data_IF_141889264064
#
_entry.id   IF_141889264064
#
_cell.length_a   1.000
_cell.length_b   1.000
_cell.length_c   1.000
_cell.angle_alpha   90.00
_cell.angle_beta   90.00
_cell.angle_gamma   90.00
#
_symmetry.space_group_name_H-M   'P 1'
#
loop_
_entity.id
_entity.type
_entity.pdbx_description
1 polymer ?
#
# COMPACT_ATOMS: atom_id res chain seq x y z
N UNK A 1 11.24 0.08 15.62
CA UNK A 1 11.91 -0.77 16.35
C UNK A 1 12.90 0.58 17.29
N UNK A 2 12.86 0.59 18.40
CA UNK A 2 13.83 1.60 18.61
C UNK A 2 14.20 0.58 19.99
N UNK A 3 16.08 0.33 20.13
CA UNK A 3 16.95 0.30 21.33
C UNK A 3 17.44 1.24 22.44
N UNK A 4 17.00 1.31 23.29
CA UNK A 4 17.62 2.00 24.01
C UNK A 4 18.56 1.03 25.57
N UNK A 5 19.85 0.81 25.89
CA UNK A 5 20.33 0.26 26.76
C UNK A 5 19.57 -1.10 26.97
N UNK A 6 18.81 -1.52 27.85
CA UNK A 6 18.26 -2.62 28.05
C UNK A 6 16.49 -2.73 27.14
N UNK A 7 15.98 -1.60 27.02
CA UNK A 7 15.25 -1.20 26.58
C UNK A 7 14.89 -1.43 25.12
N UNK A 8 13.82 -2.47 24.81
CA UNK A 8 13.06 -2.46 23.40
C UNK A 8 11.94 -2.46 23.23
N UNK A 9 11.48 -1.69 22.02
CA UNK A 9 10.11 -0.94 22.05
C UNK A 9 9.98 -1.44 20.90
N UNK A 10 8.88 -1.33 20.35
CA UNK A 10 8.04 -1.78 18.88
C UNK A 10 6.86 -1.31 18.43
N UNK A 11 6.13 -0.87 17.49
CA UNK A 11 4.96 -0.63 16.81
C UNK A 11 4.72 -0.62 15.49
N UNK A 12 3.86 -0.44 15.31
CA UNK A 12 3.07 -0.52 13.68
C UNK A 12 3.49 0.94 13.06
N UNK A 13 3.66 1.64 13.83
CA UNK A 13 3.37 3.31 13.57
C UNK A 13 4.54 4.16 14.47
N UNK A 14 5.24 4.82 14.31
CA UNK A 14 6.30 5.59 14.70
C UNK A 14 6.04 6.59 15.96
N UNK A 15 5.04 6.84 15.84
CA UNK A 15 4.29 8.06 16.79
C UNK A 15 3.96 8.04 18.51
N UNK A 16 3.82 6.35 18.99
CA UNK A 16 3.70 6.14 20.10
C UNK A 16 5.33 5.51 20.60
N UNK A 17 6.42 5.51 19.73
CA UNK A 17 7.56 5.35 20.04
C UNK A 17 8.22 7.02 20.56
N UNK A 18 7.88 8.02 20.12
CA UNK A 18 7.94 9.65 20.42
C UNK A 18 7.95 9.77 21.74
N UNK A 19 7.03 9.27 22.42
CA UNK A 19 7.37 9.18 24.21
C UNK A 19 8.22 8.66 24.92
N UNK A 20 8.96 7.41 24.20
CA UNK A 20 10.04 7.37 24.75
C UNK A 20 11.39 7.77 24.36
N UNK A 21 11.49 8.62 22.91
CA UNK A 21 12.53 9.52 22.25
C UNK A 21 12.05 10.53 21.80
N UNK A 22 12.34 11.79 22.30
CA UNK A 22 11.59 12.72 21.25
C UNK A 22 12.22 12.87 19.54
N UNK A 23 11.42 13.15 18.88
CA UNK A 23 11.76 12.70 17.11
C UNK A 23 12.78 13.85 16.66
N UNK A 24 13.94 13.23 16.14
CA UNK A 24 14.75 13.92 15.87
C UNK A 24 14.88 13.35 14.38
N UNK A 25 15.01 14.56 13.33
CA UNK A 25 14.96 14.24 11.59
C UNK A 25 16.39 13.04 11.48
N UNK A 26 16.20 12.27 10.73
CA UNK A 26 17.17 11.57 10.24
C UNK A 26 18.16 12.16 8.88
N UNK A 27 18.92 12.82 9.20
CA UNK A 27 19.34 13.58 7.64
C UNK A 27 19.97 11.97 6.47
N UNK A 28 20.14 11.27 7.10
CA UNK A 28 20.86 9.80 6.15
C UNK A 28 19.12 9.39 5.47
N UNK A 29 18.46 9.31 5.89
CA UNK A 29 17.01 9.04 5.50
C UNK A 29 16.74 10.34 4.55
N UNK A 30 16.57 11.33 5.07
CA UNK A 30 16.12 13.18 4.31
C UNK A 30 16.55 13.10 3.12
N UNK A 31 18.05 12.68 3.13
CA UNK A 31 19.28 12.47 1.71
C UNK A 31 18.88 11.53 0.98
N UNK A 32 18.16 10.48 1.11
CA UNK A 32 17.84 9.22 0.37
C UNK A 32 16.32 9.45 0.09
N UNK A 33 15.70 10.38 0.49
CA UNK A 33 14.12 10.47 -0.08
C UNK A 33 13.74 11.86 -0.59
N UNK A 34 15.13 12.64 -0.65
CA UNK A 34 15.12 13.72 -1.85
C UNK A 34 15.79 12.82 -2.86
N UNK A 35 16.51 12.43 -2.72
CA UNK A 35 17.76 11.71 -3.99
C UNK A 35 16.34 10.06 -4.88
N UNK A 36 15.56 9.43 -3.81
CA UNK A 36 15.03 8.18 -4.72
C UNK A 36 13.39 8.41 -4.58
N UNK A 37 12.94 9.51 -3.65
CA UNK A 37 11.60 9.52 -3.16
C UNK A 37 11.25 8.48 -2.00
N UNK A 38 11.96 7.68 -1.41
CA UNK A 38 12.08 6.89 -0.32
C UNK A 38 13.01 6.85 0.12
N UNK A 39 13.24 6.63 1.86
CA UNK A 39 14.71 5.94 2.46
C UNK A 39 14.27 4.25 2.12
N UNK A 40 15.54 3.63 2.33
CA UNK A 40 15.89 2.47 2.28
C UNK A 40 16.14 1.83 3.33
N UNK A 41 15.88 0.13 2.93
CA UNK A 41 16.45 -0.64 3.89
C UNK A 41 15.48 -0.55 5.51
N UNK A 42 16.32 -0.20 6.70
CA UNK A 42 15.70 0.45 7.86
C UNK A 42 15.68 1.69 8.68
N UNK A 43 16.10 2.21 7.44
CA UNK A 43 16.13 3.76 8.03
C UNK A 43 14.24 4.38 7.77
N UNK A 44 14.15 4.91 9.13
CA UNK A 44 13.43 6.05 9.24
C UNK A 44 13.42 7.23 8.86
N UNK A 45 12.13 8.30 8.92
CA UNK A 45 12.74 9.65 8.83
C UNK A 45 12.86 10.19 10.66
N UNK A 46 13.31 9.12 11.26
CA UNK A 46 13.24 9.52 12.40
C UNK A 46 14.70 8.86 13.39
N UNK A 47 15.93 9.21 14.01
CA UNK A 47 17.03 8.95 14.33
C UNK A 47 16.74 7.88 15.70
N UNK A 48 17.05 6.73 15.66
CA UNK A 48 17.35 6.05 16.56
C UNK A 48 15.92 5.29 16.19
N UNK A 49 14.77 5.66 15.74
CA UNK A 49 13.77 4.49 15.19
C UNK A 49 14.14 3.56 14.04
N UNK A 50 14.20 2.55 13.62
CA UNK A 50 14.02 1.52 12.66
C UNK A 50 12.94 1.05 12.35
N UNK A 51 12.65 0.92 11.26
CA UNK A 51 11.84 -0.20 9.96
C UNK A 51 12.61 -1.70 10.30
N UNK A 52 11.41 -2.80 11.08
CA UNK A 52 11.93 -3.94 10.55
C UNK A 52 11.33 -4.46 8.81
N UNK A 53 12.08 -5.29 8.14
CA UNK A 53 12.58 -5.80 7.18
C UNK A 53 11.39 -6.56 7.00
N UNK A 54 10.09 -6.79 5.90
CA UNK A 54 10.00 -7.90 5.97
C UNK A 54 10.35 -9.24 5.39
N UNK A 55 9.32 -9.74 5.91
CA UNK A 55 9.92 -11.73 6.11
C UNK A 55 11.13 -11.39 7.20
N UNK A 56 11.24 -11.09 8.39
CA UNK A 56 12.46 -10.94 9.22
C UNK A 56 11.28 -11.47 10.91
N UNK A 57 11.92 -12.25 11.66
CA UNK A 57 11.80 -12.52 13.00
C UNK A 57 13.04 -11.70 13.72
N UNK A 58 12.01 -11.23 14.57
CA UNK A 58 13.25 -10.93 16.04
C UNK A 58 12.73 -11.24 17.09
N UNK A 59 14.00 -11.83 17.80
CA UNK A 59 13.72 -12.47 19.31
C UNK A 59 14.47 -11.68 20.20
N UNK A 60 13.52 -11.31 21.20
CA UNK A 60 14.07 -10.36 22.25
C UNK A 60 14.43 -10.86 23.76
N UNK A 61 15.38 -11.81 23.68
CA UNK A 61 15.44 -12.01 25.50
C UNK A 61 14.75 -11.07 26.60
N UNK A 62 13.78 -11.55 27.50
CA UNK A 62 13.23 -11.05 28.58
C UNK A 62 14.35 -10.97 29.83
N UNK A 63 15.17 -11.79 30.05
CA UNK A 63 16.27 -12.17 30.47
C UNK A 63 17.44 -10.85 30.62
N UNK A 64 17.23 -9.94 30.23
CA UNK A 64 18.29 -9.30 29.50
C UNK A 64 19.35 -10.02 28.58
N UNK A 65 19.89 -9.27 27.43
CA UNK A 65 20.49 -9.78 26.18
C UNK A 65 20.58 -9.32 25.12
N UNK A 66 21.28 -9.48 23.74
CA UNK A 66 21.63 -8.85 22.76
C UNK A 66 20.22 -9.57 21.71
N UNK A 67 19.30 -8.82 20.87
CA UNK A 67 18.30 -8.74 20.55
C UNK A 67 18.52 -9.76 19.37
N UNK A 68 18.19 -10.74 18.90
CA UNK A 68 18.98 -11.79 17.94
C UNK A 68 17.79 -11.53 16.09
N UNK A 69 17.97 -11.41 15.17
CA UNK A 69 17.27 -11.43 14.08
C UNK A 69 17.32 -12.48 13.40
N UNK A 70 16.31 -12.87 12.34
CA UNK A 70 16.03 -14.10 11.40
C UNK A 70 15.88 -13.86 10.25
N UNK A 71 15.86 -13.90 9.45
CA UNK A 71 15.26 -13.49 8.26
C UNK A 71 14.69 -14.90 7.66
N UNK A 72 13.10 -15.32 7.88
CA UNK A 72 12.49 -16.40 7.44
C UNK A 72 11.93 -16.35 5.74
N UNK A 73 12.04 -14.74 5.28
CA UNK A 73 11.64 -14.47 3.86
C UNK A 73 12.12 -13.76 3.11
N UNK A 74 12.83 -14.18 1.83
CA UNK A 74 13.19 -12.99 1.06
C UNK A 74 12.70 -13.38 -0.59
N UNK A 75 12.06 -12.86 -0.90
CA UNK A 75 11.51 -12.58 -2.26
C UNK A 75 12.10 -12.74 -3.28
N UNK A 76 13.49 -12.44 -3.18
CA UNK A 76 14.68 -12.02 -3.31
C UNK A 76 15.35 -13.66 -3.97
N UNK A 77 15.56 -14.19 -2.71
CA UNK A 77 15.97 -15.51 -2.87
C UNK A 77 14.79 -16.33 -3.42
N UNK A 78 13.70 -16.11 -3.64
CA UNK A 78 12.86 -16.94 -4.66
C UNK A 78 12.87 -16.78 -6.36
N UNK A 79 13.74 -15.89 -6.40
CA UNK A 79 14.08 -15.34 -8.36
C UNK A 79 14.79 -16.21 -8.62
N UNK A 80 14.35 -17.66 -8.99
CA UNK A 80 15.00 -18.71 -9.91
C UNK A 80 14.71 -18.34 -11.37
N UNK A 81 15.67 -18.24 -12.23
CA UNK A 81 15.26 -18.87 -13.93
C UNK A 81 14.85 -20.37 -14.00
N UNK A 82 14.17 -20.59 -14.10
CA UNK A 82 12.92 -22.01 -14.60
C UNK A 82 13.44 -21.87 -16.16
N UNK A 83 14.53 -22.91 -16.60
CA UNK A 83 15.21 -23.24 -18.29
C UNK A 83 13.41 -23.79 -18.92
N UNK A 84 12.97 -24.34 -18.36
CA UNK A 84 11.99 -25.02 -19.20
C UNK A 84 10.46 -24.41 -19.17
N UNK A 85 10.65 -23.41 -18.70
CA UNK A 85 9.56 -22.36 -18.48
C UNK A 85 9.28 -22.03 -20.20
N UNK A 86 7.99 -22.27 -20.89
CA UNK A 86 7.65 -21.15 -22.16
C UNK A 86 7.22 -20.21 -21.69
N UNK A 87 6.69 -19.53 -23.13
CA UNK A 87 5.50 -18.12 -22.38
C UNK A 87 4.12 -18.55 -22.23
N UNK A 88 3.72 -19.77 -22.57
CA UNK A 88 2.71 -19.83 -22.69
C UNK A 88 2.41 -20.26 -20.73
N UNK A 89 3.06 -21.40 -20.60
CA UNK A 89 3.44 -21.73 -19.23
C UNK A 89 3.33 -20.75 -17.93
N UNK A 90 4.09 -19.80 -19.16
CA UNK A 90 4.42 -18.10 -17.41
C UNK A 90 2.83 -17.66 -17.31
N UNK A 91 2.34 -17.26 -18.77
CA UNK A 91 1.27 -16.69 -18.39
C UNK A 91 0.10 -17.58 -18.26
N UNK A 92 0.02 -18.54 -18.13
CA UNK A 92 -0.90 -19.45 -17.09
C UNK A 92 -0.47 -19.36 -15.80
N UNK A 93 0.78 -19.65 -15.34
CA UNK A 93 1.13 -19.57 -13.87
C UNK A 93 0.68 -18.04 -13.34
N UNK A 94 1.07 -17.17 -14.40
CA UNK A 94 1.03 -15.55 -13.59
C UNK A 94 -0.52 -15.45 -13.84
N UNK A 95 -1.52 -16.09 -14.65
CA UNK A 95 -3.08 -15.95 -14.03
C UNK A 95 -3.72 -16.41 -13.15
N UNK A 96 -3.14 -17.56 -12.91
CA UNK A 96 -3.54 -18.58 -11.72
C UNK A 96 -3.33 -17.82 -10.27
N UNK A 97 -2.01 -17.40 -10.24
CA UNK A 97 -1.72 -16.70 -9.02
C UNK A 97 -1.85 -15.09 -8.81
N UNK A 98 -2.26 -14.66 -10.07
CA UNK A 98 -3.37 -13.34 -9.71
C UNK A 98 -4.76 -13.55 -9.33
N UNK A 99 -5.44 -14.75 -9.92
CA UNK A 99 -6.92 -14.91 -9.99
C UNK A 99 -7.05 -15.61 -8.34
N UNK A 100 -5.99 -16.51 -7.93
CA UNK A 100 -5.50 -16.96 -6.44
C UNK A 100 -5.59 -15.89 -5.54
N UNK A 101 -4.95 -14.77 -6.06
CA UNK A 101 -4.50 -13.44 -5.09
C UNK A 101 -5.59 -13.15 -4.96
N UNK A 102 -6.56 -12.75 -5.57
CA UNK A 102 -7.50 -11.72 -5.71
C UNK A 102 -8.42 -12.33 -4.96
N UNK A 103 -8.98 -13.49 -5.27
CA UNK A 103 -9.96 -14.56 -4.41
C UNK A 103 -9.79 -14.78 -3.03
N UNK A 104 -8.56 -14.73 -2.33
CA UNK A 104 -8.35 -14.45 -1.37
C UNK A 104 -8.44 -13.06 -0.63
N UNK A 105 -8.38 -12.05 -1.23
CA UNK A 105 -8.60 -10.60 -0.97
C UNK A 105 -10.09 -10.63 -0.80
N UNK A 106 -11.15 -11.42 -1.44
CA UNK A 106 -12.35 -10.98 -1.44
C UNK A 106 -12.96 -11.50 -0.09
N UNK A 107 -12.39 -12.53 0.41
CA UNK A 107 -13.08 -13.22 1.47
C UNK A 107 -13.78 -11.82 3.00
N UNK A 108 -14.55 -10.80 2.62
CA UNK A 108 -14.97 -10.44 3.76
C UNK A 108 -16.60 -10.57 4.25
N UNK A 109 -16.82 -10.55 5.26
CA UNK A 109 -18.25 -10.55 5.98
C UNK A 109 -18.94 -9.75 6.29
N UNK A 110 -18.49 -7.93 5.38
CA UNK A 110 -19.14 -6.90 5.37
C UNK A 110 -19.04 -6.25 4.19
N UNK A 111 -18.63 -6.98 2.99
CA UNK A 111 -18.69 -6.23 1.74
C UNK A 111 -17.00 -5.64 1.72
N UNK A 112 -16.81 -5.55 0.32
CA UNK A 112 -15.48 -5.22 -0.50
C UNK A 112 -16.18 -4.36 -1.64
N UNK A 113 -15.15 -2.70 -1.83
CA UNK A 113 -15.21 -2.17 -2.88
C UNK A 113 -13.46 -2.00 -3.38
N UNK A 114 -13.63 -1.41 -4.69
CA UNK A 114 -12.69 -1.63 -5.46
C UNK A 114 -11.96 -0.19 -5.54
N UNK A 115 -10.60 0.28 -5.77
CA UNK A 115 -10.41 1.28 -6.43
C UNK A 115 -9.76 1.29 -7.75
N UNK A 116 -10.56 2.10 -8.53
CA UNK A 116 -10.50 1.38 -9.69
C UNK A 116 -10.03 2.67 -10.25
N UNK A 117 -8.63 2.85 -11.79
CA UNK A 117 -8.02 4.17 -12.33
C UNK A 117 -8.52 3.00 -13.62
N UNK A 118 -8.03 4.23 -14.67
CA UNK A 118 -7.82 3.46 -16.07
C UNK A 118 -6.78 2.37 -17.09
N UNK A 119 -6.02 2.33 -15.86
CA UNK A 119 -4.69 1.51 -15.85
C UNK A 119 -4.91 -0.01 -15.63
N UNK A 120 -4.20 -0.66 -16.91
CA UNK A 120 -4.04 -2.64 -17.26
C UNK A 120 -3.96 -2.79 -15.76
N UNK A 121 -3.37 -2.64 -14.73
CA UNK A 121 -3.75 -3.31 -13.55
C UNK A 121 -4.35 -3.35 -12.82
N UNK A 122 -5.30 -2.23 -12.41
CA UNK A 122 -6.94 -1.96 -11.43
C UNK A 122 -7.54 -2.82 -12.71
N UNK A 123 -7.64 -2.28 -13.86
CA UNK A 123 -8.55 -3.01 -14.80
C UNK A 123 -8.57 -4.82 -14.77
N UNK A 124 -7.32 -5.44 -14.80
CA UNK A 124 -7.38 -6.98 -14.49
C UNK A 124 -7.55 -6.93 -13.17
N UNK A 125 -7.53 -6.31 -11.92
CA UNK A 125 -8.04 -6.53 -10.69
C UNK A 125 -9.53 -6.87 -10.46
N UNK A 126 -10.00 -5.54 -11.38
CA UNK A 126 -11.42 -5.28 -11.64
C UNK A 126 -12.13 -6.82 -12.30
N UNK A 127 -11.60 -7.08 -13.25
CA UNK A 127 -12.09 -8.07 -14.30
C UNK A 127 -12.66 -9.59 -13.00
N UNK A 128 -11.30 -9.99 -12.68
CA UNK A 128 -10.97 -10.90 -11.82
C UNK A 128 -11.66 -10.75 -10.55
N UNK A 129 -12.18 -9.85 -9.89
CA UNK A 129 -12.78 -9.52 -9.09
C UNK A 129 -14.05 -9.83 -9.10
N UNK A 130 -14.68 -9.15 -10.09
CA UNK A 130 -16.20 -9.35 -10.52
C UNK A 130 -16.43 -10.78 -10.77
N UNK A 131 -15.78 -11.37 -11.84
CA UNK A 131 -15.88 -12.90 -12.01
C UNK A 131 -16.11 -13.68 -10.44
N UNK A 132 -16.08 -13.52 -9.37
CA UNK A 132 -15.83 -14.02 -8.08
C UNK A 132 -17.17 -13.16 -7.48
N UNK A 133 -17.49 -12.50 -7.97
CA UNK A 133 -18.27 -11.30 -6.86
C UNK A 133 -20.00 -11.86 -7.61
N UNK A 134 -20.22 -12.03 -6.21
CA UNK A 134 -22.32 -12.41 -6.91
C UNK A 134 -22.87 -10.86 -7.25
N UNK A 135 -23.19 -10.28 -8.08
CA UNK A 135 -23.57 -9.32 -8.15
C UNK A 135 -22.89 -8.03 -8.61
N UNK A 136 -23.05 -6.69 -8.64
CA UNK A 136 -22.39 -6.09 -9.33
C UNK A 136 -21.03 -5.60 -7.95
N UNK A 137 -20.04 -5.71 -8.39
CA UNK A 137 -18.54 -4.95 -7.75
C UNK A 137 -18.96 -3.29 -7.45
N UNK A 138 -18.95 -2.66 -6.56
CA UNK A 138 -18.53 -1.20 -6.34
C UNK A 138 -17.39 -0.85 -6.48
N UNK A 139 -17.07 0.06 -7.27
CA UNK A 139 -15.88 0.50 -7.61
C UNK A 139 -15.58 2.28 -7.48
N UNK A 140 -14.39 2.51 -7.05
CA UNK A 140 -14.27 3.88 -6.65
C UNK A 140 -12.97 4.71 -7.48
N UNK A 141 -13.52 5.83 -7.93
CA UNK A 141 -12.03 6.63 -8.66
C UNK A 141 -11.97 8.02 -8.45
N UNK A 142 -10.82 8.34 -8.31
CA UNK A 142 -10.76 10.32 -8.19
C UNK A 142 -10.93 10.30 -9.56
N UNK A 143 -11.63 11.68 -9.94
CA UNK A 143 -12.07 12.35 -11.18
C UNK A 143 -11.21 13.36 -10.82
N UNK A 144 -10.65 13.77 -11.93
CA UNK A 144 -9.58 14.85 -12.21
C UNK A 144 -10.66 15.69 -13.00
N UNK A 145 -11.69 15.52 -13.76
CA UNK A 145 -12.22 16.32 -14.36
C UNK A 145 -11.95 16.45 -16.40
N UNK A 146 -11.93 17.94 -16.33
CA UNK A 146 -11.20 17.78 -17.73
C UNK A 146 -9.40 18.16 -17.64
N UNK A 147 -8.97 17.48 -16.66
CA UNK A 147 -7.86 17.08 -16.63
C UNK A 147 -6.98 16.33 -17.33
N UNK A 148 -6.15 17.16 -18.13
CA UNK A 148 -5.26 15.92 -19.31
C UNK A 148 -5.10 14.41 -18.56
N UNK A 149 -4.63 14.57 -17.64
CA UNK A 149 -4.53 13.16 -16.46
C UNK A 149 -5.72 12.58 -16.28
N UNK A 150 -6.89 12.62 -16.57
CA UNK A 150 -8.11 12.32 -16.31
C UNK A 150 -7.99 10.83 -16.81
N UNK A 151 -8.79 9.79 -16.43
CA UNK A 151 -8.29 8.51 -17.03
C UNK A 151 -9.39 7.99 -16.89
N UNK A 152 -10.42 8.58 -17.18
CA UNK A 152 -12.31 8.18 -17.17
C UNK A 152 -12.40 7.73 -18.27
N UNK A 153 -11.77 7.94 -19.35
CA UNK A 153 -11.97 7.67 -20.86
C UNK A 153 -11.46 5.59 -20.69
N UNK A 154 -10.73 5.44 -19.75
CA UNK A 154 -10.12 4.14 -19.66
C UNK A 154 -11.08 3.25 -18.78
N UNK A 155 -11.36 4.03 -17.89
CA UNK A 155 -12.39 3.42 -16.54
C UNK A 155 -13.36 3.26 -16.87
N UNK A 156 -14.26 3.87 -17.86
CA UNK A 156 -15.30 3.61 -18.37
C UNK A 156 -15.41 2.50 -19.44
N UNK A 157 -14.58 1.91 -20.00
CA UNK A 157 -14.55 1.07 -20.75
C UNK A 157 -14.47 0.02 -19.59
N UNK A 158 -14.00 -0.72 -18.35
CA UNK A 158 -13.63 -1.65 -17.68
C UNK A 158 -15.18 -1.50 -17.10
N UNK A 159 -15.80 -0.44 -16.65
CA UNK A 159 -16.64 -0.12 -15.53
C UNK A 159 -18.15 -0.60 -16.56
N UNK A 160 -18.24 -0.39 -17.76
CA UNK A 160 -19.24 -1.08 -18.85
C UNK A 160 -19.11 -2.37 -18.77
N UNK A 161 -17.79 -2.70 -19.49
CA UNK A 161 -17.76 -4.65 -19.91
C UNK A 161 -18.00 -5.32 -18.51
N UNK A 162 -17.89 -5.02 -17.31
CA UNK A 162 -17.78 -5.52 -16.45
C UNK A 162 -19.33 -5.08 -15.47
N UNK A 163 -19.96 -3.90 -15.97
CA UNK A 163 -21.08 -3.61 -15.02
C UNK A 163 -21.01 -3.37 -13.47
N UNK A 164 -19.99 -2.17 -13.21
CA UNK A 164 -19.15 -1.78 -12.51
C UNK A 164 -20.78 -0.86 -11.76
N UNK A 165 -20.85 -1.26 -10.38
CA UNK A 165 -21.25 0.16 -9.60
C UNK A 165 -20.30 1.17 -8.96
N UNK A 166 -20.27 1.72 -10.64
CA UNK A 166 -19.27 3.14 -9.98
C UNK A 166 -19.21 4.18 -9.36
N UNK A 167 -18.58 4.70 -8.71
CA UNK A 167 -18.21 5.74 -8.09
C UNK A 167 -17.38 6.93 -7.97
N UNK A 168 -17.50 7.88 -8.77
CA UNK A 168 -16.50 8.79 -9.12
C UNK A 168 -16.48 10.05 -7.80
N UNK A 169 -15.24 10.30 -7.34
CA UNK A 169 -14.62 11.45 -6.07
C UNK A 169 -14.49 12.45 -6.84
N UNK A 170 -14.82 13.34 -7.26
CA UNK A 170 -14.06 14.50 -7.37
C UNK A 170 -12.92 15.53 -5.99
N UNK A 171 -11.86 15.30 -6.79
CA UNK A 171 -10.96 16.03 -5.14
C UNK A 171 -11.08 17.34 -6.20
N UNK A 172 -11.18 18.74 -5.86
CA UNK A 172 -10.67 19.80 -6.06
C UNK A 172 -9.22 20.02 -5.78
N UNK A 173 -8.48 21.03 -5.68
CA UNK A 173 -7.07 21.65 -5.34
C UNK A 173 -7.19 22.10 -3.76
N UNK A 174 -8.50 22.38 -3.77
CA UNK A 174 -8.79 22.92 -2.26
C UNK A 174 -8.56 21.66 -1.23
N UNK A 175 -9.43 20.82 -1.63
CA UNK A 175 -9.69 19.45 -0.72
C UNK A 175 -8.10 18.87 -1.12
N UNK A 176 -7.27 19.03 -1.48
CA UNK A 176 -5.93 18.14 -1.76
C UNK A 176 -4.85 19.08 -0.77
N UNK A 177 -5.18 20.64 -1.07
CA UNK A 177 -4.22 21.48 -0.03
C UNK A 177 -4.51 21.33 1.58
N UNK A 178 -5.94 21.10 2.09
CA UNK A 178 -6.43 20.99 3.38
C UNK A 178 -6.19 19.37 3.75
N UNK A 179 -5.83 18.39 2.93
CA UNK A 179 -5.76 17.21 3.15
C UNK A 179 -4.70 16.41 3.46
N UNK A 180 -3.30 17.68 2.66
CA UNK A 180 -2.10 16.86 2.98
C UNK A 180 -1.46 17.39 4.02
N UNK A 181 -1.90 17.90 5.56
CA UNK A 181 -1.13 18.09 6.71
C UNK A 181 -1.83 16.54 7.40
N UNK A 182 -2.95 16.45 6.89
CA UNK A 182 -3.50 15.22 7.50
C UNK A 182 -2.91 13.71 6.95
N UNK A 183 -2.63 13.96 5.13
CA UNK A 183 -1.76 12.80 4.96
C UNK A 183 -0.55 12.78 5.57
N UNK A 184 0.25 13.49 5.60
CA UNK A 184 1.76 13.51 6.12
C UNK A 184 1.70 12.89 7.41
N UNK A 185 1.06 13.45 8.41
CA UNK A 185 0.67 13.11 9.98
C UNK A 185 0.10 11.24 9.85
N UNK A 186 -0.68 11.00 8.46
CA UNK A 186 -1.02 9.54 8.71
C UNK A 186 0.36 8.37 7.88
N UNK A 187 1.27 8.92 6.88
CA UNK A 187 1.91 8.48 6.68
C UNK A 187 3.03 8.20 7.31
N UNK A 188 3.39 9.15 8.15
CA UNK A 188 4.03 9.47 9.89
C UNK A 188 5.75 10.08 9.13
N UNK A 189 5.57 10.55 8.03
CA UNK A 189 6.59 11.09 7.61
C UNK A 189 6.33 12.42 5.97
N UNK A 190 7.54 12.33 5.18
CA UNK A 190 6.75 12.79 3.60
C UNK A 190 6.29 11.83 3.09
N UNK A 191 6.04 12.50 2.03
CA UNK A 191 5.01 11.51 1.01
C UNK A 191 5.74 10.89 0.21
N UNK A 192 5.34 9.68 -0.04
CA UNK A 192 6.56 9.51 -1.29
C UNK A 192 5.62 9.66 -2.84
N UNK A 193 4.58 10.13 -3.20
CA UNK A 193 4.16 10.47 -3.89
C UNK A 193 2.71 11.23 -4.20
N UNK A 194 2.39 12.02 -4.66
CA UNK A 194 1.56 13.15 -4.63
C UNK A 194 0.36 12.24 -4.46
N UNK A 195 0.12 11.47 -5.20
CA UNK A 195 -1.30 10.31 -5.25
C UNK A 195 -1.95 9.83 -4.17
N UNK A 196 -0.94 9.75 -2.47
CA UNK A 196 -0.77 9.34 -1.28
C UNK A 196 -2.29 10.50 -0.77
N UNK A 197 -2.45 12.28 -1.19
CA UNK A 197 -3.36 12.64 -0.52
C UNK A 197 -4.72 11.89 -1.24
N UNK A 198 -4.94 12.36 -2.31
CA UNK A 198 -5.81 11.74 -3.17
C UNK A 198 -6.68 10.10 -2.76
N UNK A 199 -5.65 9.39 -2.71
CA UNK A 199 -5.72 7.38 -1.92
C UNK A 199 -6.67 7.95 -0.80
N UNK A 200 -6.07 8.80 0.14
CA UNK A 200 -6.71 8.97 1.21
C UNK A 200 -7.99 9.39 1.85
N UNK A 201 -8.36 10.35 0.75
CA UNK A 201 -9.76 11.12 0.88
C UNK A 201 -10.87 10.05 -0.11
N UNK A 202 -10.24 9.10 -1.32
CA UNK A 202 -10.65 8.71 -1.59
C UNK A 202 -11.21 7.13 -0.66
N UNK A 203 -10.42 6.88 0.27
CA UNK A 203 -10.21 6.07 1.66
C UNK A 203 -11.55 6.97 2.04
N UNK A 204 -11.53 7.93 2.64
CA UNK A 204 -12.68 8.69 3.34
C UNK A 204 -13.79 8.27 2.67
N UNK A 205 -14.13 8.60 1.75
CA UNK A 205 -15.52 8.15 0.69
C UNK A 205 -15.75 6.67 0.78
N UNK A 206 -15.04 5.85 0.51
CA UNK A 206 -14.98 4.06 0.55
C UNK A 206 -15.72 4.00 1.73
N UNK A 207 -15.02 4.58 2.81
CA UNK A 207 -15.51 3.75 3.97
C UNK A 207 -17.03 4.48 4.86
N UNK A 208 -17.76 5.11 3.99
CA UNK A 208 -18.60 5.34 4.24
C UNK A 208 -19.83 4.40 3.41
N UNK A 209 -19.30 3.44 2.64
CA UNK A 209 -19.59 2.52 2.04
C UNK A 209 -19.20 0.95 2.31
N UNK A 210 -17.85 0.79 2.79
CA UNK A 210 -17.45 -0.46 3.65
C UNK A 210 -16.37 -0.07 4.29
N UNK A 211 -15.65 -1.20 4.74
CA UNK A 211 -15.04 -0.97 5.53
C UNK A 211 -13.19 -1.50 5.09
N UNK A 212 -13.65 -2.74 3.36
CA UNK A 212 -12.71 -3.34 3.26
C UNK A 212 -12.47 -2.60 1.85
N UNK A 213 -11.16 -2.91 1.13
CA UNK A 213 -11.23 -1.92 -0.21
C UNK A 213 -10.17 -3.02 -0.80
#
# INVERSE_FOLDING_TARGET
MMHSGTTVAFASEMRPLFRLQPPQVDEAALAELVTFGWAAGRLSNCKGIERLPGGTLVTVPLAGGVPSERRYCDPLETLHRDPEMNRADAEEQVYEALEKSVKVHLASDVGYAMQLSGGVDSSLVAALAQEETAGSLSSFAVSLGDHPYDEGRYRDMVVQRYGLDHHEVAVSAADYASALPRAVRHMEGPLPHGGCVTLMLLCERIRKHTKVV
#
